data_IF_421765164502
#
_entry.id   IF_421765164502
#
_cell.length_a   1.000
_cell.length_b   1.000
_cell.length_c   1.000
_cell.angle_alpha   90.00
_cell.angle_beta   90.00
_cell.angle_gamma   90.00
#
_symmetry.space_group_name_H-M   'P 1'
#
loop_
_entity.id
_entity.type
_entity.pdbx_description
1 polymer ?
#
# COMPACT_ATOMS: atom_id res chain seq x y z
N UNK A 1 -0.60 26.14 18.13
CA UNK A 1 -1.38 26.12 16.34
C UNK A 1 -0.93 24.13 16.64
N UNK A 2 -2.00 23.75 15.69
CA UNK A 2 -2.36 22.21 15.78
C UNK A 2 -2.90 22.33 14.33
N UNK A 3 -1.82 21.28 13.90
CA UNK A 3 -2.32 20.73 12.52
C UNK A 3 -2.55 19.44 12.12
N UNK A 4 -3.53 19.19 11.42
CA UNK A 4 -5.00 17.89 11.38
C UNK A 4 -4.07 17.50 10.08
N UNK A 5 -3.06 16.45 9.79
CA UNK A 5 -2.86 16.34 8.81
C UNK A 5 -3.28 15.30 7.47
N UNK A 6 -4.47 14.89 8.20
CA UNK A 6 -5.76 14.23 7.29
C UNK A 6 -6.49 15.16 6.47
N UNK A 7 -6.84 17.00 7.18
CA UNK A 7 -7.59 17.25 6.95
C UNK A 7 -7.42 18.88 6.10
N UNK A 8 -5.94 19.06 6.18
CA UNK A 8 -5.14 20.00 6.14
C UNK A 8 -5.91 21.30 6.58
N UNK A 9 -6.22 20.97 7.89
CA UNK A 9 -6.61 21.97 9.07
C UNK A 9 -5.75 22.57 9.98
N UNK A 10 -5.41 23.72 10.17
CA UNK A 10 -4.89 24.38 10.84
C UNK A 10 -5.74 25.20 11.70
N UNK A 11 -5.32 24.82 13.39
CA UNK A 11 -6.34 25.70 14.47
C UNK A 11 -4.96 26.69 14.84
N UNK A 12 -5.40 27.84 14.81
CA UNK A 12 -4.68 29.11 15.50
C UNK A 12 -5.84 30.48 16.46
N UNK A 13 -5.46 30.58 17.56
CA UNK A 13 -5.89 31.58 17.84
C UNK A 13 -6.08 32.87 17.29
N UNK A 14 -5.15 33.14 16.09
CA UNK A 14 -5.27 34.51 15.58
C UNK A 14 -5.36 33.80 13.91
N UNK A 15 -5.68 34.50 12.67
CA UNK A 15 -5.45 33.75 11.74
C UNK A 15 -4.66 34.39 11.17
N UNK A 16 -3.69 32.68 10.96
CA UNK A 16 -2.02 33.09 10.85
C UNK A 16 -1.60 33.68 9.68
N UNK A 17 -2.15 33.70 8.33
CA UNK A 17 -1.68 34.21 7.02
C UNK A 17 -0.74 32.94 6.52
N UNK A 18 -0.73 32.16 7.06
CA UNK A 18 -0.01 30.65 6.56
C UNK A 18 -0.72 30.25 5.11
N UNK A 19 -0.29 30.44 3.94
CA UNK A 19 -0.38 30.13 3.27
C UNK A 19 0.43 28.76 2.90
N UNK A 20 -0.47 27.66 2.43
CA UNK A 20 0.38 26.35 1.85
C UNK A 20 0.27 26.11 0.80
N UNK A 21 1.20 26.99 -0.15
CA UNK A 21 0.33 25.92 -1.65
C UNK A 21 1.26 24.72 -1.90
N UNK A 22 0.10 24.15 -2.41
CA UNK A 22 0.16 22.53 -2.94
C UNK A 22 0.10 22.35 -4.20
N UNK A 23 1.13 21.80 -4.94
CA UNK A 23 1.27 22.14 -6.57
C UNK A 23 -0.31 21.26 -6.86
N UNK A 24 -0.68 21.46 -7.60
CA UNK A 24 -2.14 20.92 -8.36
C UNK A 24 -2.00 19.83 -8.89
N UNK A 25 -0.68 19.17 -9.27
CA UNK A 25 -0.57 17.76 -9.66
C UNK A 25 0.80 17.89 -8.77
N UNK A 26 0.75 17.25 -7.46
CA UNK A 26 2.01 16.69 -6.76
C UNK A 26 2.34 15.56 -7.53
N UNK A 27 3.67 15.36 -7.92
CA UNK A 27 3.99 14.27 -7.88
C UNK A 27 3.84 13.00 -6.94
N UNK A 28 3.76 11.49 -7.70
CA UNK A 28 3.18 10.67 -6.30
C UNK A 28 3.78 9.53 -7.14
N UNK A 29 4.14 8.73 -5.98
CA UNK A 29 4.68 6.71 -6.76
C UNK A 29 3.21 6.25 -6.18
N UNK A 30 2.90 5.00 -7.00
CA UNK A 30 2.44 4.07 -6.29
C UNK A 30 3.17 3.25 -5.74
N UNK A 31 2.50 2.58 -4.98
CA UNK A 31 3.88 1.09 -4.22
C UNK A 31 2.43 0.34 -4.37
N UNK A 32 2.93 -1.27 -4.25
CA UNK A 32 2.48 -2.11 -4.00
C UNK A 32 3.25 -3.18 -2.63
N UNK A 33 2.44 -3.69 -2.02
CA UNK A 33 3.77 -4.23 -0.97
C UNK A 33 2.08 -5.65 -0.62
N UNK A 34 2.95 -6.68 -0.38
CA UNK A 34 2.54 -7.55 0.45
C UNK A 34 3.36 -7.62 1.35
N UNK A 35 1.94 -8.21 2.53
CA UNK A 35 2.08 -8.63 4.03
C UNK A 35 1.99 -9.71 4.20
N UNK A 36 2.45 -10.63 5.32
CA UNK A 36 2.18 -11.86 6.09
C UNK A 36 2.63 -12.12 7.13
N UNK A 37 2.50 -12.70 7.68
CA UNK A 37 2.76 -13.74 9.31
C UNK A 37 4.75 -13.53 9.37
N UNK A 38 5.44 -14.12 8.61
CA UNK A 38 6.81 -14.10 8.40
C UNK A 38 7.47 -13.13 7.37
N UNK A 39 6.63 -12.36 7.40
CA UNK A 39 7.06 -10.59 6.62
C UNK A 39 7.08 -9.92 5.55
N UNK A 40 7.48 -9.03 4.69
CA UNK A 40 7.09 -8.79 3.91
C UNK A 40 7.51 -8.59 2.75
N UNK A 41 6.51 -9.13 1.67
CA UNK A 41 7.56 -9.47 0.29
C UNK A 41 7.81 -7.91 -0.38
N UNK A 42 8.86 -7.88 -0.83
CA UNK A 42 9.29 -6.18 -1.36
C UNK A 42 8.47 -5.28 -2.32
N UNK A 43 8.60 -3.76 -1.66
CA UNK A 43 7.56 -3.26 -2.63
C UNK A 43 8.04 -3.08 -4.05
N UNK A 44 6.70 -3.27 -5.07
CA UNK A 44 6.64 -2.74 -6.15
C UNK A 44 6.36 -1.32 -6.68
N UNK A 45 7.16 -0.53 -7.49
CA UNK A 45 6.61 0.63 -7.68
C UNK A 45 6.07 0.14 -9.27
N UNK A 46 4.88 1.07 -9.45
CA UNK A 46 4.76 0.96 -11.17
C UNK A 46 5.45 2.19 -11.87
N UNK A 47 6.06 1.68 -12.61
CA UNK A 47 6.71 2.46 -13.99
C UNK A 47 6.78 1.75 -15.01
N UNK A 48 7.07 2.69 -16.30
CA UNK A 48 7.26 2.27 -17.28
C UNK A 48 9.07 2.21 -17.73
N UNK A 49 9.55 2.02 -18.88
CA UNK A 49 10.72 1.91 -19.22
C UNK A 49 11.75 2.44 -19.14
N UNK A 50 11.23 3.91 -19.09
CA UNK A 50 12.13 5.09 -18.55
C UNK A 50 12.38 5.38 -17.31
N UNK A 51 11.34 4.53 -16.78
CA UNK A 51 11.20 4.87 -15.38
C UNK A 51 10.54 6.01 -14.65
N UNK A 52 9.58 6.43 -15.23
CA UNK A 52 8.60 7.21 -14.79
C UNK A 52 7.15 6.46 -14.29
N UNK A 53 6.96 7.14 -13.09
CA UNK A 53 5.88 6.73 -12.27
C UNK A 53 4.37 6.41 -13.68
N UNK A 54 3.44 5.51 -13.56
CA UNK A 54 2.60 5.25 -13.94
C UNK A 54 1.38 5.07 -13.22
N UNK A 55 -0.08 5.31 -14.07
CA UNK A 55 -0.66 4.87 -12.90
C UNK A 55 -1.53 3.32 -14.06
N UNK A 56 -1.72 2.71 -12.46
CA UNK A 56 -2.23 1.55 -12.32
C UNK A 56 -3.65 0.94 -12.91
N UNK A 57 -3.66 0.14 -13.69
CA UNK A 57 -4.85 -0.05 -14.34
C UNK A 57 -5.06 -1.81 -14.45
N UNK A 58 -5.88 -2.65 -14.72
CA UNK A 58 -5.76 -3.89 -14.80
C UNK A 58 -4.72 -4.94 -15.73
N UNK A 59 -4.41 -4.66 -16.66
CA UNK A 59 -3.06 -5.05 -17.44
C UNK A 59 -2.10 -5.05 -16.64
N UNK A 60 -1.41 -3.37 -15.85
CA UNK A 60 -0.61 -3.59 -15.14
C UNK A 60 -0.54 -4.48 -13.94
N UNK A 61 -1.33 -4.30 -13.15
CA UNK A 61 -1.78 -5.13 -12.34
C UNK A 61 -1.54 -6.26 -12.33
N UNK A 62 -2.07 -7.36 -13.31
CA UNK A 62 -1.88 -8.40 -13.84
C UNK A 62 -0.22 -8.59 -13.84
N UNK A 63 0.41 -7.68 -14.85
CA UNK A 63 1.08 -8.22 -15.26
C UNK A 63 2.62 -8.17 -13.69
N UNK A 64 1.98 -7.18 -13.39
CA UNK A 64 2.89 -7.14 -11.68
C UNK A 64 2.94 -8.40 -10.72
N UNK A 65 1.20 -9.22 -10.73
CA UNK A 65 0.90 -10.05 -9.77
C UNK A 65 1.96 -11.49 -11.02
N UNK A 66 1.72 -11.49 -12.28
CA UNK A 66 2.55 -12.78 -13.22
C UNK A 66 4.12 -12.59 -12.80
N UNK A 67 4.80 -11.49 -12.92
CA UNK A 67 5.77 -11.19 -13.25
C UNK A 67 6.72 -10.95 -11.58
N UNK A 68 5.82 -10.35 -10.89
CA UNK A 68 6.62 -9.99 -9.49
C UNK A 68 6.37 -11.13 -8.16
N UNK A 69 4.84 -10.89 -8.29
CA UNK A 69 4.21 -11.61 -7.11
C UNK A 69 4.51 -12.64 -6.64
N UNK A 70 3.63 -13.66 -7.70
CA UNK A 70 3.35 -15.19 -8.52
C UNK A 70 5.01 -15.36 -8.31
N UNK A 71 6.20 -15.09 -8.64
CA UNK A 71 7.48 -15.72 -8.45
C UNK A 71 8.34 -15.42 -7.25
N UNK A 72 7.68 -14.57 -6.29
CA UNK A 72 8.40 -14.84 -4.91
C UNK A 72 7.78 -15.79 -3.57
N UNK A 73 6.51 -15.86 -4.68
CA UNK A 73 5.85 -17.04 -3.88
C UNK A 73 6.20 -18.52 -3.92
N UNK A 74 7.73 -19.01 -4.92
CA UNK A 74 8.20 -19.94 -4.99
C UNK A 74 9.05 -20.35 -3.29
N UNK A 75 9.30 -19.35 -2.63
CA UNK A 75 9.88 -19.48 -1.21
C UNK A 75 8.99 -20.62 -0.38
N UNK A 76 7.74 -20.10 -0.75
CA UNK A 76 6.48 -20.31 0.50
C UNK A 76 5.28 -21.59 -0.02
N UNK A 77 4.96 -22.14 1.24
CA UNK A 77 3.98 -22.84 0.53
C UNK A 77 2.41 -22.23 0.53
N UNK A 78 2.13 -22.04 -0.72
CA UNK A 78 0.87 -21.41 -1.31
C UNK A 78 -0.27 -22.40 -0.89
N UNK A 79 -0.25 -23.63 -0.56
CA UNK A 79 -1.37 -24.41 -0.14
C UNK A 79 -2.44 -23.75 1.26
N UNK A 80 -1.33 -23.41 1.90
CA UNK A 80 -1.48 -22.49 3.46
C UNK A 80 -1.99 -21.06 3.59
N UNK A 81 -1.75 -20.70 2.42
CA UNK A 81 -1.64 -19.04 1.91
C UNK A 81 -3.19 -18.51 1.36
N UNK A 82 -3.56 -17.54 2.46
CA UNK A 82 -4.96 -17.09 1.98
C UNK A 82 -4.88 -15.66 1.52
N UNK A 83 -5.40 -15.44 -0.05
CA UNK A 83 -5.08 -13.82 -0.83
C UNK A 83 -6.45 -13.28 -0.23
N UNK A 84 -6.00 -11.73 0.08
CA UNK A 84 -7.08 -10.57 0.33
C UNK A 84 -6.31 -9.56 -0.22
N UNK A 85 -7.06 -9.18 -1.44
CA UNK A 85 -7.03 -7.77 -1.93
C UNK A 85 -8.37 -6.58 -2.15
N UNK A 86 -8.55 -5.80 -1.91
CA UNK A 86 -9.49 -5.05 -1.52
C UNK A 86 -10.46 -4.77 -3.61
N UNK A 87 -11.42 -3.88 -3.30
CA UNK A 87 -12.38 -4.13 -4.26
C UNK A 87 -11.85 -2.67 -5.56
N UNK A 88 -10.86 -2.61 -5.47
CA UNK A 88 -10.10 -1.40 -6.50
C UNK A 88 -10.02 -1.77 -8.07
N UNK A 89 -10.90 -0.89 -9.05
CA UNK A 89 -11.09 -1.04 -10.11
C UNK A 89 -9.73 -2.01 -10.57
N UNK A 90 -8.81 -1.58 -10.51
CA UNK A 90 -7.33 -2.52 -11.26
C UNK A 90 -7.55 -4.27 -10.67
N UNK A 91 -7.51 -4.11 -9.27
CA UNK A 91 -7.61 -5.60 -8.93
C UNK A 91 -8.37 -6.58 -9.15
N UNK A 92 -9.53 -5.97 -9.79
CA UNK A 92 -10.89 -6.85 -9.51
C UNK A 92 -10.91 -7.53 -11.80
N UNK A 93 -10.28 -6.79 -12.19
CA UNK A 93 -10.47 -7.10 -13.36
C UNK A 93 -10.41 -8.58 -13.70
N UNK A 94 -11.45 -9.16 -14.50
CA UNK A 94 -11.22 -10.65 -14.54
C UNK A 94 -10.54 -11.30 -14.72
N UNK A 95 -9.64 -11.55 -15.46
CA UNK A 95 -7.90 -12.03 -16.34
C UNK A 95 -6.98 -11.83 -15.37
N UNK A 96 -7.17 -11.11 -14.11
CA UNK A 96 -6.77 -10.43 -12.55
C UNK A 96 -6.93 -11.90 -11.62
N UNK A 97 -8.07 -11.88 -11.82
CA UNK A 97 -8.74 -12.32 -10.51
C UNK A 97 -9.34 -14.00 -11.23
N UNK A 98 -8.72 -14.79 -12.36
CA UNK A 98 -9.51 -16.01 -12.41
C UNK A 98 -7.43 -16.71 -12.14
N UNK A 99 -6.21 -15.49 -12.52
CA UNK A 99 -5.32 -15.80 -12.32
C UNK A 99 -4.85 -16.07 -10.90
N UNK A 100 -5.73 -15.29 -9.71
CA UNK A 100 -5.13 -15.24 -8.97
C UNK A 100 -6.22 -16.53 -8.19
N UNK A 101 -7.66 -16.97 -8.15
CA UNK A 101 -8.07 -18.11 -8.23
C UNK A 101 -7.25 -19.52 -8.94
N UNK A 102 -6.43 -19.23 -9.65
CA UNK A 102 -5.83 -20.85 -10.36
C UNK A 102 -4.66 -20.81 -9.43
N UNK A 103 -4.01 -19.70 -8.95
CA UNK A 103 -2.85 -19.50 -7.81
C UNK A 103 -3.11 -19.91 -6.27
N UNK A 104 -4.54 -19.73 -5.72
CA UNK A 104 -4.80 -19.84 -4.49
C UNK A 104 -6.00 -20.49 -4.49
N UNK A 105 -7.12 -21.01 -5.26
CA UNK A 105 -8.23 -21.64 -5.09
C UNK A 105 -9.47 -20.95 -4.76
N UNK A 106 -9.97 -21.48 -3.48
CA UNK A 106 -10.95 -21.21 -2.95
C UNK A 106 -10.10 -20.18 -1.95
N UNK A 107 -9.18 -20.07 -0.88
CA UNK A 107 -8.76 -18.98 -0.51
C UNK A 107 -8.19 -17.74 -1.06
N UNK A 108 -8.94 -17.20 -2.02
CA UNK A 108 -8.85 -15.79 -2.78
C UNK A 108 -10.60 -14.96 -1.58
N UNK A 109 -9.88 -13.97 -0.64
CA UNK A 109 -10.77 -12.93 -0.63
C UNK A 109 -10.81 -12.04 -1.61
N UNK A 110 -11.84 -11.10 -2.68
CA UNK A 110 -12.08 -10.31 -3.18
C UNK A 110 -13.23 -10.05 -4.02
N UNK A 111 -13.22 -8.57 -4.31
CA UNK A 111 -14.70 -8.50 -5.04
C UNK A 111 -14.51 -9.70 -6.07
N UNK A 112 -15.27 -10.29 -6.29
CA UNK A 112 -15.68 -11.34 -7.32
C UNK A 112 -14.41 -12.47 -7.26
N UNK A 113 -14.35 -13.03 -5.94
CA UNK A 113 -13.38 -14.10 -5.58
C UNK A 113 -14.53 -15.26 -4.92
N UNK A 114 -13.82 -15.99 -4.57
CA UNK A 114 -14.43 -17.42 -4.00
C UNK A 114 -15.22 -16.88 -2.80
N UNK A 115 -14.04 -15.80 -1.80
CA UNK A 115 -14.97 -15.68 -0.79
C UNK A 115 -15.14 -13.70 -0.94
N UNK A 116 -16.27 -13.20 -1.09
CA UNK A 116 -16.65 -11.71 -1.26
C UNK A 116 -15.90 -10.52 -0.22
N UNK A 117 -15.14 -10.04 -0.77
CA UNK A 117 -14.97 -8.82 -0.08
C UNK A 117 -16.13 -7.74 -0.09
N UNK A 118 -16.48 -7.20 1.20
CA UNK A 118 -17.56 -6.22 1.24
C UNK A 118 -17.30 -4.92 0.16
N UNK A 119 -18.06 -4.30 -0.32
CA UNK A 119 -18.07 -2.97 -0.92
C UNK A 119 -17.63 -1.99 -0.03
N UNK A 120 -16.45 -1.25 -0.22
CA UNK A 120 -15.91 0.27 0.50
C UNK A 120 -15.33 -0.08 1.94
N UNK A 121 -15.00 -1.02 2.04
CA UNK A 121 -14.33 -1.76 3.17
C UNK A 121 -12.78 -1.58 3.07
N UNK A 122 -12.10 -0.41 2.36
CA UNK A 122 -10.75 -0.63 2.55
C UNK A 122 -9.55 -0.30 3.90
N UNK A 123 -10.91 0.31 4.45
CA UNK A 123 -10.54 0.58 5.90
C UNK A 123 -10.54 -0.19 7.15
N UNK A 124 -10.81 -1.72 6.46
CA UNK A 124 -11.47 -2.87 7.33
C UNK A 124 -10.06 -4.49 6.75
N UNK A 125 -8.78 -3.56 6.38
CA UNK A 125 -7.17 -4.28 6.25
C UNK A 125 -6.67 -3.53 7.47
N UNK A 126 -5.51 -4.48 7.82
CA UNK A 126 -4.71 -4.21 8.91
C UNK A 126 -3.47 -3.40 8.21
N UNK A 127 -3.34 -3.73 6.68
CA UNK A 127 -2.71 -3.34 6.14
C UNK A 127 -3.23 -1.71 5.83
N UNK A 128 -4.15 -1.20 5.54
CA UNK A 128 -4.15 0.57 5.62
C UNK A 128 -4.46 0.92 7.31
N UNK A 129 -4.62 0.45 8.15
CA UNK A 129 -4.37 1.12 9.28
C UNK A 129 -3.31 1.14 10.21
N UNK A 130 -2.27 -0.40 10.21
CA UNK A 130 -0.97 -0.38 10.48
C UNK A 130 0.11 0.38 9.33
N UNK A 131 0.09 -0.90 8.13
CA UNK A 131 1.17 -0.41 7.71
C UNK A 131 1.32 0.48 6.89
N UNK A 132 0.34 1.15 6.54
CA UNK A 132 0.46 2.46 5.44
C UNK A 132 0.38 3.94 6.69
N UNK A 133 -0.08 3.74 7.62
CA UNK A 133 0.26 4.76 9.03
C UNK A 133 1.66 4.86 9.74
N UNK A 134 2.04 3.42 9.57
CA UNK A 134 3.36 3.82 10.19
C UNK A 134 4.54 4.06 8.97
N UNK A 135 4.52 3.19 7.93
CA UNK A 135 5.53 3.29 6.99
C UNK A 135 5.34 5.01 6.61
N UNK A 136 3.78 5.40 6.31
CA UNK A 136 3.67 7.40 6.24
C UNK A 136 4.79 7.93 7.22
N UNK A 137 4.54 7.29 8.73
CA UNK A 137 4.49 8.30 9.65
C UNK A 137 6.37 8.31 9.31
N UNK A 138 7.24 7.43 9.33
CA UNK A 138 8.87 7.13 8.93
C UNK A 138 9.19 7.74 7.63
N UNK A 139 8.81 7.24 6.70
CA UNK A 139 9.23 7.73 5.38
C UNK A 139 9.00 9.26 4.58
N UNK A 140 7.90 10.35 5.86
CA UNK A 140 8.07 11.63 5.58
C UNK A 140 8.59 11.87 7.02
N UNK A 141 9.24 11.34 7.43
CA UNK A 141 10.56 12.09 8.77
C UNK A 141 11.52 12.82 8.07
N UNK A 142 12.23 12.16 6.96
CA UNK A 142 12.92 12.70 6.50
C UNK A 142 12.98 13.62 5.08
N UNK A 143 11.61 14.07 4.88
CA UNK A 143 11.24 14.81 3.87
C UNK A 143 11.86 15.56 2.75
N UNK A 144 11.56 14.12 2.12
CA UNK A 144 12.08 13.71 0.75
C UNK A 144 11.64 14.51 -0.05
N UNK A 145 12.54 15.24 -1.26
CA UNK A 145 12.32 16.27 -1.92
C UNK A 145 11.51 15.88 -3.28
N UNK A 146 12.54 14.22 -3.85
CA UNK A 146 12.49 13.78 -4.96
C UNK A 146 11.87 12.54 -4.36
N UNK A 147 11.33 12.06 -5.66
CA UNK A 147 10.62 10.78 -5.92
C UNK A 147 11.81 9.23 -5.53
N UNK A 148 12.62 9.86 -5.76
CA UNK A 148 14.05 8.65 -5.84
C UNK A 148 14.48 8.77 -4.38
N UNK A 149 13.81 9.93 -3.49
CA UNK A 149 14.43 9.71 -2.60
C UNK A 149 13.09 9.21 -1.25
N UNK A 150 12.15 9.64 -2.21
CA UNK A 150 10.80 9.00 -1.39
C UNK A 150 10.79 7.59 -1.52
N UNK A 151 11.20 7.21 -2.60
CA UNK A 151 11.54 5.68 -3.12
C UNK A 151 12.22 5.03 -1.95
N UNK A 152 13.38 5.76 -2.43
CA UNK A 152 14.67 4.99 -1.26
C UNK A 152 13.96 4.84 0.08
N UNK A 153 13.08 5.68 0.33
CA UNK A 153 13.20 5.90 2.04
C UNK A 153 12.13 4.68 2.40
N UNK A 154 10.95 4.66 1.42
CA UNK A 154 10.42 3.42 1.56
C UNK A 154 10.77 1.93 1.58
N UNK A 155 11.48 1.59 0.53
CA UNK A 155 12.60 0.54 0.77
C UNK A 155 13.18 0.22 1.59
N UNK A 156 13.74 1.41 2.72
CA UNK A 156 14.81 1.08 3.59
C UNK A 156 13.51 1.37 4.89
N UNK A 157 12.70 1.80 5.00
CA UNK A 157 11.45 1.17 6.04
C UNK A 157 10.58 0.08 5.86
N UNK A 158 10.40 -0.50 4.69
CA UNK A 158 10.31 -1.66 4.78
C UNK A 158 11.10 -2.81 5.21
N UNK A 159 11.73 -2.75 4.45
CA UNK A 159 13.53 -3.61 4.98
C UNK A 159 13.17 -3.54 6.57
N UNK A 160 13.76 -2.72 7.20
CA UNK A 160 13.63 -2.38 8.68
C UNK A 160 12.67 -2.79 9.51
N UNK A 161 11.51 -2.71 8.92
CA UNK A 161 10.27 -4.06 9.64
C UNK A 161 10.55 -4.88 9.97
N UNK A 162 10.33 -5.13 11.20
CA UNK A 162 10.79 -6.73 12.17
C UNK A 162 9.21 -7.39 11.82
N UNK A 163 9.71 -8.81 11.69
CA UNK A 163 8.53 -10.22 11.75
C UNK A 163 7.99 -9.78 12.76
N UNK A 164 8.31 -9.96 13.91
CA UNK A 164 6.98 -10.08 15.33
C UNK A 164 6.57 -8.42 15.50
N UNK A 165 6.43 -7.47 14.83
CA UNK A 165 5.48 -6.16 14.74
C UNK A 165 4.38 -6.90 14.18
N UNK A 166 4.87 -7.61 12.97
CA UNK A 166 3.89 -7.87 11.84
C UNK A 166 3.44 -9.21 12.52
N UNK A 167 3.62 -10.29 13.30
CA UNK A 167 3.12 -11.22 14.06
C UNK A 167 2.06 -10.27 14.94
N UNK A 168 2.08 -9.61 15.34
CA UNK A 168 1.20 -9.16 16.54
C UNK A 168 0.01 -8.28 15.82
N UNK A 169 0.36 -7.39 14.76
CA UNK A 169 -0.71 -6.85 13.32
C UNK A 169 -1.76 -8.44 13.15
N UNK A 170 -1.37 -9.38 12.69
CA UNK A 170 -1.74 -10.56 12.07
C UNK A 170 -2.50 -11.28 13.39
N UNK A 171 -1.78 -11.52 14.09
CA UNK A 171 -2.61 -12.04 15.09
C UNK A 171 -3.82 -11.17 15.74
N UNK A 172 -3.86 -9.61 16.14
CA UNK A 172 -5.13 -9.53 16.00
C UNK A 172 -6.73 -9.32 15.34
N UNK A 173 -5.93 -9.39 13.87
CA UNK A 173 -7.39 -9.51 12.64
C UNK A 173 -7.39 -11.26 12.52
N UNK A 174 -6.30 -12.53 13.17
CA UNK A 174 -6.70 -13.44 12.70
C UNK A 174 -7.61 -14.33 13.83
N UNK A 175 -7.97 -13.81 14.72
CA UNK A 175 -9.26 -14.14 15.83
C UNK A 175 -10.53 -14.33 15.01
N UNK A 176 -10.92 -14.04 13.52
CA UNK A 176 -11.56 -14.44 13.10
C UNK A 176 -11.66 -15.61 11.89
N UNK A 177 -10.29 -15.61 11.65
CA UNK A 177 -9.94 -16.28 10.28
C UNK A 177 -8.60 -16.80 10.32
N UNK A 178 -7.86 -18.16 9.80
CA UNK A 178 -7.47 -18.90 9.70
C UNK A 178 -5.98 -18.55 9.25
N UNK A 179 -4.97 -19.05 9.51
CA UNK A 179 -3.77 -18.68 9.26
C UNK A 179 -3.15 -18.24 7.99
N UNK A 180 -2.19 -16.85 7.94
CA UNK A 180 -1.74 -16.37 6.94
C UNK A 180 -2.50 -15.88 5.83
N UNK A 181 -2.85 -14.36 5.39
CA UNK A 181 -3.20 -13.45 5.34
C UNK A 181 -2.15 -12.55 4.28
N UNK A 182 -1.82 -13.02 3.04
CA UNK A 182 -1.39 -12.50 2.17
C UNK A 182 -2.48 -10.97 2.00
N UNK A 183 -2.09 -10.16 2.54
CA UNK A 183 -2.66 -8.61 2.35
C UNK A 183 -2.13 -7.74 1.68
N UNK A 184 -2.49 -7.07 0.41
CA UNK A 184 -2.14 -6.38 -0.73
C UNK A 184 -3.18 -5.61 -1.06
N UNK A 185 -2.28 -4.35 -0.76
CA UNK A 185 -3.07 -3.55 -1.57
C UNK A 185 -1.87 -1.94 -2.10
N UNK A 186 -2.61 -1.36 -2.88
CA UNK A 186 -2.05 0.03 -3.32
C UNK A 186 -2.52 0.87 -2.67
N UNK A 187 -1.06 1.66 -2.46
CA UNK A 187 -0.78 3.22 -1.75
C UNK A 187 -0.29 4.28 -2.83
N UNK A 188 -1.35 5.39 -2.78
CA UNK A 188 -0.41 6.46 -3.44
C UNK A 188 0.20 7.60 -2.37
N UNK A 189 1.51 7.42 -2.24
CA UNK A 189 2.55 8.61 -1.72
C UNK A 189 2.79 9.62 -3.01
N UNK A 190 2.61 10.95 -1.79
CA UNK A 190 2.82 12.24 -1.97
C UNK A 190 4.42 12.20 -1.98
N UNK A 191 4.89 13.20 -3.45
CA UNK A 191 6.62 13.85 -2.59
C UNK A 191 5.77 15.41 -2.04
N UNK A 192 5.73 15.78 -1.13
CA UNK A 192 5.93 17.04 -0.68
C UNK A 192 6.89 17.87 -0.87
N UNK A 193 7.31 18.35 -1.92
CA UNK A 193 7.83 19.34 -2.23
C UNK A 193 7.21 20.92 -1.59
N UNK A 194 6.47 20.72 -0.21
CA UNK A 194 6.18 22.00 0.31
C UNK A 194 7.63 23.40 0.61
N UNK A 195 7.60 24.33 0.13
CA UNK A 195 8.11 25.14 0.09
C UNK A 195 7.05 26.32 0.99
N UNK A 196 7.04 26.42 2.59
CA UNK A 196 7.29 27.60 3.02
C UNK A 196 7.15 28.60 2.69
N UNK A 197 6.55 29.68 1.78
CA UNK A 197 7.10 30.99 1.61
C UNK A 197 6.48 31.73 3.02
N UNK A 198 7.39 31.97 3.64
CA UNK A 198 6.56 33.03 4.76
C UNK A 198 6.80 34.39 3.96
N UNK A 199 5.76 35.22 3.69
CA UNK A 199 6.01 36.64 3.50
C UNK A 199 6.62 37.83 5.14
#
# INVERSE_FOLDING_TARGET
>A
MAINKQNCRIWSEANPQVYVETPLHPEKLTVWCTLWAGGIIDPYFFKNDEGHNVTVNGDRYKAMITNFFIPELNNYDVQELWFLQDGATCHTARTTIDLLKDTFGDRLISRFGPVNWPPRSCDLTSLDYFLWGYVKSLVYADKPQTLDHLEDNIRRVITDIRPQMLEKVIENWTTSKPAVAVLCQKSYLKCNATRLSFE
#
